data_IF_995973643109
#
_entry.id   IF_995973643109
#
_cell.length_a   1.000
_cell.length_b   1.000
_cell.length_c   1.000
_cell.angle_alpha   90.00
_cell.angle_beta   90.00
_cell.angle_gamma   90.00
#
_symmetry.space_group_name_H-M   'P 1'
#
loop_
_entity.id
_entity.type
_entity.pdbx_description
1 polymer ?
#
# COMPACT_ATOMS: atom_id res chain seq x y z
N UNK A 1 19.11 -6.94 -10.18
CA UNK A 1 18.23 -7.76 -11.23
C UNK A 1 17.67 -7.04 -12.67
N UNK A 2 18.41 -6.88 -13.48
CA UNK A 2 17.60 -5.98 -15.13
C UNK A 2 16.79 -6.96 -15.43
N UNK A 3 15.37 -7.17 -15.52
CA UNK A 3 14.17 -7.46 -16.06
C UNK A 3 14.49 -9.15 -15.43
N UNK A 4 13.23 -9.48 -14.68
CA UNK A 4 12.87 -10.75 -14.68
C UNK A 4 12.36 -11.75 -15.79
N UNK A 5 13.36 -12.87 -16.11
CA UNK A 5 12.83 -13.66 -17.24
C UNK A 5 12.59 -15.27 -16.84
N UNK A 6 11.53 -16.18 -17.43
CA UNK A 6 11.05 -17.16 -17.11
C UNK A 6 12.34 -18.15 -17.40
N UNK A 7 13.03 -17.91 -18.85
CA UNK A 7 14.15 -18.57 -19.27
C UNK A 7 15.01 -19.05 -18.31
N UNK A 8 15.63 -17.62 -17.31
CA UNK A 8 16.98 -17.70 -16.48
C UNK A 8 16.05 -17.93 -15.45
N UNK A 9 14.88 -18.16 -14.82
CA UNK A 9 14.55 -18.74 -13.69
C UNK A 9 14.34 -20.43 -13.99
N UNK A 10 13.74 -20.89 -15.26
CA UNK A 10 14.02 -22.18 -15.17
C UNK A 10 15.48 -22.82 -15.46
N UNK A 11 16.14 -22.19 -15.90
CA UNK A 11 17.51 -22.54 -15.83
C UNK A 11 18.87 -22.65 -14.45
N UNK A 12 18.50 -21.42 -13.36
CA UNK A 12 18.64 -21.26 -12.49
C UNK A 12 18.28 -22.75 -11.26
N UNK A 13 16.92 -23.31 -11.70
CA UNK A 13 16.11 -23.97 -11.05
C UNK A 13 16.03 -25.29 -11.45
N UNK A 14 17.45 -25.72 -11.80
CA UNK A 14 17.62 -27.50 -12.38
C UNK A 14 17.58 -28.93 -11.52
N UNK A 15 17.73 -28.56 -9.80
CA UNK A 15 17.51 -29.24 -8.57
C UNK A 15 15.94 -29.13 -8.18
N UNK A 16 15.10 -28.42 -8.85
CA UNK A 16 13.99 -27.90 -8.21
C UNK A 16 12.56 -28.86 -8.25
N UNK A 17 11.77 -28.68 -8.20
CA UNK A 17 10.07 -29.65 -8.63
C UNK A 17 9.97 -28.66 -10.10
N UNK A 18 9.79 -29.50 -10.88
CA UNK A 18 9.29 -28.95 -12.09
C UNK A 18 7.83 -28.07 -12.21
N UNK A 19 6.74 -28.54 -11.16
CA UNK A 19 5.33 -28.29 -11.19
C UNK A 19 6.04 -26.60 -10.58
N UNK A 20 6.54 -26.55 -9.39
CA UNK A 20 7.00 -25.59 -8.82
C UNK A 20 7.30 -24.65 -9.32
N UNK A 21 8.16 -24.71 -10.33
CA UNK A 21 9.09 -23.94 -11.29
C UNK A 21 7.85 -23.65 -12.52
N UNK A 22 6.92 -24.31 -12.70
CA UNK A 22 5.82 -24.03 -13.59
C UNK A 22 4.93 -23.42 -13.03
N UNK A 23 4.28 -23.31 -11.75
CA UNK A 23 3.56 -22.45 -10.74
C UNK A 23 4.23 -20.91 -10.26
N UNK A 24 5.49 -21.27 -10.41
CA UNK A 24 5.92 -19.78 -10.40
C UNK A 24 6.22 -18.91 -11.47
N UNK A 25 6.34 -19.56 -12.53
CA UNK A 25 6.50 -18.80 -13.47
C UNK A 25 5.03 -18.11 -14.47
N UNK A 26 3.98 -19.23 -13.93
CA UNK A 26 3.14 -18.45 -14.43
C UNK A 26 2.41 -17.78 -13.60
N UNK A 27 3.17 -17.86 -12.28
CA UNK A 27 2.16 -16.72 -11.29
C UNK A 27 2.99 -14.98 -11.94
N UNK A 28 4.21 -15.39 -12.68
CA UNK A 28 4.81 -13.99 -12.60
C UNK A 28 4.58 -13.85 -13.81
N UNK A 29 3.82 -14.46 -14.70
CA UNK A 29 3.27 -14.08 -16.17
C UNK A 29 1.37 -13.23 -15.92
N UNK A 30 1.24 -13.70 -14.86
CA UNK A 30 -0.01 -12.69 -14.11
C UNK A 30 0.24 -11.67 -13.96
N UNK A 31 1.28 -11.47 -12.88
CA UNK A 31 2.38 -10.27 -12.41
C UNK A 31 2.40 -9.08 -14.25
N UNK A 32 2.95 -9.78 -14.85
CA UNK A 32 3.76 -8.88 -15.81
C UNK A 32 2.81 -8.69 -16.50
N UNK A 33 1.31 -9.67 -17.02
CA UNK A 33 -0.02 -9.14 -17.80
C UNK A 33 -0.25 -8.05 -17.23
N UNK A 34 -0.11 -7.42 -16.17
CA UNK A 34 -0.52 -6.30 -15.93
C UNK A 34 0.07 -5.12 -15.68
N UNK A 35 1.68 -5.48 -15.62
CA UNK A 35 2.98 -3.94 -15.72
C UNK A 35 4.35 -5.19 -15.69
N UNK A 36 5.01 -5.02 -16.88
CA UNK A 36 6.10 -5.54 -17.48
C UNK A 36 6.92 -5.50 -15.99
N UNK A 37 7.36 -4.52 -15.40
CA UNK A 37 7.98 -3.91 -14.48
C UNK A 37 8.07 -3.76 -13.06
N UNK A 38 6.52 -4.56 -12.90
CA UNK A 38 6.69 -4.96 -11.55
C UNK A 38 7.28 -6.16 -11.25
N UNK A 39 8.18 -5.80 -10.14
CA UNK A 39 8.61 -7.33 -10.20
C UNK A 39 7.94 -8.30 -9.31
N UNK A 40 8.21 -9.26 -9.44
CA UNK A 40 7.36 -10.69 -9.24
C UNK A 40 7.67 -10.91 -7.71
N UNK A 41 6.30 -11.59 -6.64
CA UNK A 41 7.10 -11.97 -5.43
C UNK A 41 5.77 -13.34 -5.49
N UNK A 42 6.43 -14.85 -5.39
CA UNK A 42 6.13 -15.83 -4.39
C UNK A 42 5.57 -16.30 -3.81
N UNK A 43 6.05 -16.17 -2.93
CA UNK A 43 6.27 -16.46 -1.19
C UNK A 43 6.21 -15.22 -0.23
N UNK A 44 6.18 -15.27 1.02
CA UNK A 44 6.65 -14.73 2.04
C UNK A 44 8.34 -14.80 2.19
N UNK A 45 8.64 -15.82 2.01
CA UNK A 45 9.91 -16.53 2.02
C UNK A 45 11.24 -15.64 0.90
N UNK A 46 10.40 -15.91 -0.48
CA UNK A 46 11.00 -15.26 -1.63
C UNK A 46 10.66 -13.38 -1.11
N UNK A 47 10.13 -12.66 -0.88
CA UNK A 47 9.99 -11.29 -0.12
C UNK A 47 11.15 -11.44 0.60
N UNK A 48 11.65 -11.81 1.49
CA UNK A 48 12.44 -11.96 2.93
C UNK A 48 13.26 -11.76 2.49
N UNK A 49 13.66 -12.87 0.74
CA UNK A 49 15.03 -13.49 0.54
C UNK A 49 15.24 -11.78 -0.17
N UNK A 50 14.51 -11.21 -1.09
CA UNK A 50 14.82 -10.44 -2.12
C UNK A 50 14.73 -9.05 -1.12
N UNK A 51 14.50 -8.47 -0.31
CA UNK A 51 14.84 -7.72 0.53
C UNK A 51 15.81 -7.49 1.46
N UNK A 52 16.19 -9.01 1.37
CA UNK A 52 17.42 -9.54 2.22
C UNK A 52 16.98 -8.96 4.10
N UNK A 53 15.91 -9.57 4.62
CA UNK A 53 15.81 -9.14 5.95
C UNK A 53 15.33 -11.02 6.48
N UNK A 54 15.48 -11.16 7.30
CA UNK A 54 14.77 -12.36 8.16
C UNK A 54 13.26 -13.09 8.06
N UNK A 55 12.70 -14.02 7.62
CA UNK A 55 11.70 -14.74 7.27
C UNK A 55 10.74 -14.58 8.56
N UNK A 56 11.15 -14.92 9.58
CA UNK A 56 10.75 -15.20 11.21
C UNK A 56 9.94 -13.87 11.19
N UNK A 57 10.89 -12.63 11.14
CA UNK A 57 10.43 -11.19 11.41
C UNK A 57 9.34 -10.85 10.47
N UNK A 58 9.24 -11.35 9.15
CA UNK A 58 8.11 -10.89 8.08
C UNK A 58 6.84 -11.60 8.81
N UNK A 59 6.95 -13.45 8.93
CA UNK A 59 5.91 -14.13 9.63
C UNK A 59 5.58 -13.35 10.46
N UNK A 60 6.20 -13.05 11.71
CA UNK A 60 5.30 -12.32 12.55
C UNK A 60 4.66 -10.91 12.55
N UNK A 61 4.80 -10.21 11.81
CA UNK A 61 4.44 -8.87 11.29
C UNK A 61 3.32 -9.60 10.29
N UNK A 62 3.09 -10.53 9.73
CA UNK A 62 1.69 -10.69 8.78
C UNK A 62 0.95 -11.47 9.39
N UNK A 63 1.27 -12.49 10.35
CA UNK A 63 0.48 -12.87 11.91
C UNK A 63 0.10 -11.93 12.74
N UNK A 64 0.41 -10.77 12.55
CA UNK A 64 0.09 -9.76 13.82
C UNK A 64 0.49 -10.48 15.23
N UNK A 65 1.05 -11.40 15.23
CA UNK A 65 1.63 -11.93 16.86
C UNK A 65 2.42 -10.61 17.35
N UNK A 66 3.40 -10.51 16.92
CA UNK A 66 3.81 -9.52 17.57
C UNK A 66 3.39 -8.17 17.57
N UNK A 67 4.43 -7.56 18.46
CA UNK A 67 3.74 -6.59 19.18
C UNK A 67 4.04 -5.08 17.63
N UNK A 68 4.13 -3.93 18.15
CA UNK A 68 4.10 -2.70 17.26
C UNK A 68 5.56 -2.61 16.41
N UNK A 69 5.67 -2.77 14.91
CA UNK A 69 6.75 -2.83 14.60
C UNK A 69 7.13 -1.51 14.21
N UNK A 70 6.83 -0.52 14.54
CA UNK A 70 6.98 0.60 14.39
C UNK A 70 6.86 1.85 15.20
N UNK A 71 7.64 2.92 15.13
CA UNK A 71 8.40 3.54 16.28
C UNK A 71 7.24 4.94 16.19
N UNK A 72 6.27 4.82 17.52
CA UNK A 72 5.56 6.09 17.32
C UNK A 72 5.75 7.54 17.99
N UNK A 73 5.33 8.96 17.50
CA UNK A 73 5.82 10.26 18.34
C UNK A 73 4.66 10.88 17.57
N UNK A 74 4.83 12.10 18.18
CA UNK A 74 3.55 13.12 17.87
C UNK A 74 4.42 14.62 17.67
N UNK A 75 3.48 14.94 16.11
CA UNK A 75 4.38 15.99 15.63
C UNK A 75 3.01 17.12 15.46
N UNK A 76 3.20 18.50 16.36
CA UNK A 76 2.49 19.00 16.51
C UNK A 76 2.18 19.60 15.18
N UNK A 77 0.08 19.76 15.41
CA UNK A 77 -0.14 20.58 13.74
C UNK A 77 -0.56 22.17 14.03
N UNK A 78 -0.50 23.00 13.13
CA UNK A 78 -0.90 24.27 13.26
C UNK A 78 -2.42 24.17 14.48
N UNK A 79 -2.11 25.41 15.30
CA UNK A 79 -3.53 25.67 16.44
C UNK A 79 -4.71 25.55 15.30
N UNK A 80 -5.92 24.92 15.76
CA UNK A 80 -6.53 25.30 15.39
C UNK A 80 -7.35 26.78 15.38
N UNK A 81 -8.43 27.26 15.08
CA UNK A 81 -8.87 28.88 15.01
C UNK A 81 -9.23 28.71 16.46
N UNK A 82 -9.73 27.70 17.54
CA UNK A 82 -10.04 27.80 18.57
C UNK A 82 -8.76 27.63 19.73
N UNK A 83 -7.56 27.33 19.17
CA UNK A 83 -6.45 27.44 20.15
C UNK A 83 -6.13 26.21 20.64
N UNK A 84 -6.69 25.01 19.85
CA UNK A 84 -6.57 23.50 20.77
C UNK A 84 -5.04 23.10 19.89
N UNK A 85 -4.18 22.66 20.65
CA UNK A 85 -3.37 21.78 20.54
C UNK A 85 -3.87 20.56 19.51
N UNK A 86 -3.57 20.36 18.35
CA UNK A 86 -3.76 19.41 17.53
C UNK A 86 -2.37 18.64 17.30
N UNK A 87 -2.45 17.11 17.35
CA UNK A 87 -1.01 16.39 17.14
C UNK A 87 -1.26 15.50 15.96
N UNK A 88 -0.82 15.13 14.78
CA UNK A 88 -0.12 13.66 13.99
C UNK A 88 0.96 12.58 14.51
N UNK A 89 0.33 11.92 14.52
CA UNK A 89 0.67 10.42 14.73
C UNK A 89 1.57 10.48 13.71
N UNK A 90 3.10 10.29 14.01
CA UNK A 90 4.10 9.77 12.83
C UNK A 90 4.05 7.85 13.05
N UNK A 91 4.35 7.51 12.33
CA UNK A 91 4.60 6.00 12.93
C UNK A 91 6.15 5.37 11.47
N UNK A 92 6.81 5.40 12.47
CA UNK A 92 8.28 4.75 11.45
C UNK A 92 8.54 3.86 11.42
N UNK A 93 8.43 2.88 10.42
CA UNK A 93 8.87 1.05 10.31
C UNK A 93 10.36 1.07 11.16
N UNK A 94 10.38 0.04 11.93
CA UNK A 94 11.67 -0.58 12.62
C UNK A 94 12.49 -0.93 10.86
N UNK A 95 13.83 -0.55 11.19
CA UNK A 95 14.82 -1.05 10.07
C UNK A 95 14.62 -1.65 9.22
N UNK A 96 14.28 -2.75 9.42
CA UNK A 96 14.47 -4.02 8.68
C UNK A 96 12.71 -3.96 8.05
N UNK A 97 12.22 -3.49 8.72
CA UNK A 97 10.54 -3.42 8.34
C UNK A 97 10.42 -2.28 6.92
N UNK A 98 11.49 -1.29 7.39
CA UNK A 98 11.66 -0.48 6.21
C UNK A 98 12.58 -0.80 5.31
N UNK A 99 13.40 -1.34 5.22
CA UNK A 99 14.26 -2.06 4.23
C UNK A 99 12.89 -2.81 2.98
N UNK A 100 12.12 -3.93 3.43
CA UNK A 100 11.02 -4.29 3.04
C UNK A 100 10.31 -3.44 2.22
N UNK A 101 9.59 -2.19 3.08
CA UNK A 101 8.47 -1.22 2.49
C UNK A 101 9.53 -0.76 1.43
N UNK A 102 10.67 -0.14 1.52
CA UNK A 102 11.82 0.63 0.41
C UNK A 102 11.96 -0.48 -0.59
N UNK A 103 11.81 -1.49 -0.47
CA UNK A 103 11.77 -2.68 -1.90
C UNK A 103 10.56 -3.03 -2.45
N UNK A 104 9.68 -2.47 -1.81
CA UNK A 104 8.31 -2.56 -2.20
C UNK A 104 7.98 -1.64 -2.82
N UNK A 105 8.03 -0.26 -2.75
CA UNK A 105 8.21 0.85 -3.24
C UNK A 105 9.19 1.18 -4.30
N UNK A 106 10.03 0.36 -4.19
CA UNK A 106 11.38 0.83 -5.93
C UNK A 106 11.19 -0.48 -6.81
N UNK A 107 10.44 -1.69 -6.39
CA UNK A 107 10.11 -2.57 -7.17
C UNK A 107 8.69 -3.28 -7.71
N UNK A 108 7.79 -2.54 -7.09
CA UNK A 108 6.43 -2.82 -7.20
C UNK A 108 5.80 -1.56 -7.58
N UNK A 109 5.35 -0.54 -6.40
CA UNK A 109 5.13 0.73 -6.19
C UNK A 109 5.21 1.61 -7.11
N UNK A 110 6.43 1.60 -7.34
CA UNK A 110 7.42 2.51 -8.20
C UNK A 110 7.16 2.69 -9.80
N UNK A 111 6.32 1.52 -9.93
CA UNK A 111 6.24 0.70 -11.73
C UNK A 111 4.73 1.29 -12.02
N UNK A 112 3.97 1.49 -10.87
CA UNK A 112 2.32 1.38 -11.18
C UNK A 112 2.03 3.18 -11.38
N UNK A 113 1.30 3.64 -11.89
CA UNK A 113 0.63 4.85 -12.39
C UNK A 113 -0.08 5.31 -11.36
N UNK A 114 -0.55 5.95 -10.65
CA UNK A 114 -1.81 6.71 -10.15
C UNK A 114 -2.72 7.09 -10.86
N UNK A 115 -3.75 7.34 -10.53
CA UNK A 115 -4.74 8.70 -11.24
C UNK A 115 -3.96 9.79 -11.84
N UNK A 116 -4.36 10.38 -12.98
CA UNK A 116 -4.01 11.63 -13.94
C UNK A 116 -3.83 12.90 -12.69
N UNK A 117 -4.81 13.29 -11.93
CA UNK A 117 -5.04 14.08 -11.01
C UNK A 117 -3.77 13.82 -9.73
N UNK A 118 -3.56 13.20 -9.71
CA UNK A 118 -2.87 12.79 -8.03
C UNK A 118 -1.33 12.92 -8.41
N UNK A 119 -1.26 14.28 -8.49
CA UNK A 119 0.00 15.31 -8.11
C UNK A 119 0.90 15.20 -6.94
N UNK A 120 0.36 14.29 -6.01
CA UNK A 120 1.75 14.18 -4.63
C UNK A 120 2.10 13.04 -4.65
N UNK A 121 3.59 12.92 -4.52
CA UNK A 121 4.37 12.01 -4.23
C UNK A 121 4.96 10.96 -5.05
N UNK A 122 4.15 11.39 -6.92
CA UNK A 122 5.26 11.13 -7.54
C UNK A 122 6.86 11.23 -7.68
N UNK A 123 7.45 11.02 -8.49
CA UNK A 123 8.52 11.29 -9.15
C UNK A 123 8.53 12.46 -10.23
N UNK A 124 8.98 13.45 -9.61
CA UNK A 124 8.87 15.26 -10.78
C UNK A 124 7.89 16.16 -10.15
N UNK A 125 6.85 15.25 -9.12
CA UNK A 125 5.71 16.39 -8.91
C UNK A 125 6.33 18.04 -8.12
N UNK A 126 5.71 18.64 -8.41
CA UNK A 126 6.32 20.08 -7.85
C UNK A 126 4.92 20.62 -7.51
N UNK A 127 4.97 21.45 -6.13
CA UNK A 127 3.95 22.37 -5.69
C UNK A 127 3.29 23.32 -6.54
N UNK A 128 4.29 23.29 -7.53
CA UNK A 128 3.67 24.51 -8.35
C UNK A 128 2.91 23.70 -9.86
N UNK A 129 3.27 22.75 -9.91
CA UNK A 129 2.57 22.05 -11.11
C UNK A 129 0.78 21.80 -10.24
N UNK A 130 1.28 21.04 -9.36
CA UNK A 130 -0.21 21.38 -8.47
C UNK A 130 -1.00 22.15 -8.61
N UNK A 131 -0.40 23.37 -8.44
CA UNK A 131 -1.40 24.51 -8.32
C UNK A 131 -2.06 25.09 -9.42
N UNK A 132 -0.92 24.83 -10.26
CA UNK A 132 -1.22 25.49 -11.53
C UNK A 132 -2.23 25.28 -11.78
N UNK A 133 -2.76 24.00 -12.43
CA UNK A 133 -4.02 23.92 -12.73
C UNK A 133 -5.69 24.55 -12.15
N UNK A 134 -5.34 25.26 -10.85
CA UNK A 134 -5.77 25.83 -10.58
C UNK A 134 -5.98 27.34 -10.89
N UNK A 135 -4.59 28.24 -11.46
CA UNK A 135 -4.69 29.24 -11.41
C UNK A 135 -5.41 29.92 -12.46
N UNK A 136 -6.48 31.08 -12.27
CA UNK A 136 -7.43 31.73 -13.44
C UNK A 136 -8.84 31.31 -13.14
N UNK A 137 -9.10 30.18 -11.41
CA UNK A 137 -10.44 29.55 -11.44
C UNK A 137 -11.15 30.69 -10.64
N UNK A 138 -12.27 31.31 -11.56
CA UNK A 138 -13.24 31.83 -10.49
C UNK A 138 -13.83 31.37 -8.98
N UNK A 139 -13.81 29.68 -9.38
CA UNK A 139 -14.50 29.39 -7.76
C UNK A 139 -13.54 28.31 -7.73
N UNK A 140 -13.34 27.67 -6.81
CA UNK A 140 -12.58 26.71 -6.40
C UNK A 140 -13.12 25.45 -5.00
N UNK A 141 -13.72 24.91 -5.36
CA UNK A 141 -14.12 23.81 -4.09
C UNK A 141 -12.95 23.26 -3.40
N UNK A 142 -12.87 23.24 -2.39
CA UNK A 142 -12.04 22.84 -2.11
C UNK A 142 -12.32 21.64 -0.53
N UNK A 143 -12.11 20.27 -0.96
CA UNK A 143 -12.66 18.79 -0.46
C UNK A 143 -11.28 18.82 0.35
N UNK A 144 -11.22 18.12 2.03
CA UNK A 144 -10.28 17.51 2.47
C UNK A 144 -10.83 15.98 3.27
N UNK A 145 -9.99 15.01 2.79
CA UNK A 145 -10.21 13.82 4.15
C UNK A 145 -9.39 13.46 5.41
N UNK A 146 -10.63 13.50 6.01
CA UNK A 146 -10.29 13.37 7.49
C UNK A 146 -8.94 12.08 7.88
N UNK A 147 -7.78 11.92 8.10
CA UNK A 147 -7.54 10.74 8.76
C UNK A 147 -7.06 10.13 7.74
N UNK A 148 -6.70 10.91 6.54
CA UNK A 148 -6.20 10.45 5.04
C UNK A 148 -5.84 9.01 4.89
N UNK A 149 -4.38 8.55 5.83
CA UNK A 149 -3.47 7.45 5.70
C UNK A 149 -4.35 6.41 6.69
N UNK A 150 -4.93 6.99 7.59
CA UNK A 150 -5.85 5.85 8.80
C UNK A 150 -7.35 5.41 8.56
N UNK A 151 -7.91 6.21 7.39
CA UNK A 151 -9.39 5.99 6.92
C UNK A 151 -8.56 4.75 5.43
N UNK A 152 -7.69 4.28 5.47
CA UNK A 152 -7.41 3.28 3.91
C UNK A 152 -7.50 2.22 4.85
N UNK A 153 -7.77 1.14 4.74
CA UNK A 153 -7.42 0.06 5.46
C UNK A 153 -6.84 -1.20 4.71
N UNK A 154 -6.27 -2.12 5.60
CA UNK A 154 -6.00 -3.26 4.87
C UNK A 154 -6.57 -3.77 3.74
N UNK A 155 -8.13 -3.68 4.13
CA UNK A 155 -8.62 -4.37 2.26
C UNK A 155 -8.47 -3.49 1.23
N UNK A 156 -8.67 -2.34 1.36
CA UNK A 156 -7.86 -1.90 0.12
C UNK A 156 -6.76 -1.62 -0.67
N UNK A 157 -5.64 -1.79 0.42
CA UNK A 157 -4.38 -1.90 0.21
C UNK A 157 -4.09 -3.41 0.06
N UNK A 158 -4.79 -4.72 0.17
CA UNK A 158 -5.01 -5.62 -0.46
C UNK A 158 -5.29 -5.99 -2.10
N UNK A 159 -6.29 -4.97 -2.25
CA UNK A 159 -6.75 -4.84 -3.18
C UNK A 159 -6.11 -4.17 -4.48
N UNK A 160 -5.19 -3.39 -4.00
CA UNK A 160 -4.38 -2.85 -4.62
C UNK A 160 -3.22 -3.91 -4.70
N UNK A 161 -2.97 -4.30 -4.25
CA UNK A 161 -1.76 -5.81 -5.16
C UNK A 161 -2.01 -7.18 -5.71
N UNK A 162 -4.29 -7.13 -4.99
CA UNK A 162 -4.42 -7.98 -6.00
C UNK A 162 -5.31 -7.32 -7.41
N UNK A 163 -5.10 -6.32 -7.55
CA UNK A 163 -5.01 -5.58 -9.26
C UNK A 163 -3.80 -5.76 -9.62
N UNK A 164 -2.67 -5.61 -9.30
CA UNK A 164 -1.32 -5.94 -9.91
C UNK A 164 -0.73 -7.57 -10.08
N UNK A 165 -2.20 -8.46 -10.26
CA UNK A 165 -2.13 -9.94 -10.44
C UNK A 165 -1.11 -10.78 -9.06
N UNK A 166 -0.74 -10.28 -8.00
CA UNK A 166 -0.60 -11.34 -7.02
C UNK A 166 -1.48 -11.72 -6.95
N UNK A 167 -0.85 -12.92 -6.51
CA UNK A 167 -1.93 -14.15 -6.16
C UNK A 167 -2.71 -13.62 -4.29
N UNK A 168 -3.18 -14.33 -3.77
CA UNK A 168 -4.58 -13.92 -2.54
C UNK A 168 -3.45 -13.66 -1.59
N UNK A 169 -2.68 -15.11 -1.39
CA UNK A 169 -2.42 -15.11 -0.14
C UNK A 169 -0.91 -13.64 -0.39
N UNK A 170 -0.15 -13.31 -1.27
CA UNK A 170 1.02 -12.77 -1.24
C UNK A 170 0.20 -11.65 -0.70
N UNK A 171 -0.89 -10.89 -1.58
CA UNK A 171 -1.53 -9.62 -1.53
C UNK A 171 -2.01 -9.40 -0.19
N UNK A 172 -2.59 -10.44 0.85
CA UNK A 172 -2.62 -9.98 2.20
C UNK A 172 -1.47 -10.21 2.75
N UNK A 173 -0.29 -10.62 2.40
CA UNK A 173 0.82 -10.61 3.62
C UNK A 173 1.62 -9.53 3.12
N UNK A 174 1.50 -8.74 1.75
CA UNK A 174 2.04 -7.32 1.61
C UNK A 174 1.19 -6.27 2.07
N UNK A 175 -0.02 -6.48 1.90
CA UNK A 175 -0.82 -5.72 2.57
C UNK A 175 -0.56 -5.25 4.54
N UNK A 176 -0.76 -6.61 4.89
CA UNK A 176 -0.14 -6.25 5.90
C UNK A 176 1.65 -6.25 6.51
N UNK A 177 2.17 -6.01 6.12
CA UNK A 177 3.89 -5.43 5.73
C UNK A 177 3.31 -4.20 5.33
N UNK A 178 2.41 -3.66 5.06
CA UNK A 178 2.16 -2.10 4.50
C UNK A 178 1.15 -1.30 5.47
N UNK A 179 1.20 -2.07 6.31
CA UNK A 179 -0.23 -1.26 7.23
C UNK A 179 0.34 -1.57 9.20
N UNK A 180 -0.40 -1.22 9.86
CA UNK A 180 -0.14 -1.02 11.37
C UNK A 180 -1.61 -1.54 11.55
N UNK A 181 -1.38 -2.05 13.25
CA UNK A 181 -2.73 -2.06 14.10
C UNK A 181 -2.84 -0.34 14.58
N UNK A 182 -3.95 0.31 14.47
CA UNK A 182 -3.75 1.55 15.23
C UNK A 182 -4.48 1.23 16.52
N UNK A 183 -4.73 2.42 17.39
CA UNK A 183 -5.05 2.27 18.73
C UNK A 183 -6.48 2.21 18.22
N UNK A 184 -7.54 2.07 19.20
CA UNK A 184 -8.76 1.75 18.91
C UNK A 184 -9.47 2.77 19.44
N UNK A 185 -9.87 3.62 18.61
CA UNK A 185 -10.82 4.52 18.36
C UNK A 185 -12.23 4.69 18.16
N UNK A 186 -13.09 5.36 18.27
CA UNK A 186 -14.60 4.88 18.41
C UNK A 186 -15.16 4.63 16.11
N UNK A 187 -14.33 5.72 15.52
CA UNK A 187 -14.29 4.88 14.45
C UNK A 187 -14.21 3.62 14.10
N UNK A 188 -12.66 3.33 14.30
CA UNK A 188 -12.35 1.89 14.54
C UNK A 188 -13.19 0.55 15.00
N UNK A 189 -14.51 0.84 15.95
CA UNK A 189 -15.27 0.34 16.42
C UNK A 189 -16.61 -0.37 14.89
N UNK A 190 -16.52 0.59 13.80
CA UNK A 190 -16.91 0.48 13.07
C UNK A 190 -16.89 -1.06 11.96
N UNK A 191 -17.70 -2.19 11.97
CA UNK A 191 -17.47 -3.20 11.59
C UNK A 191 -16.80 -3.76 10.50
N UNK A 192 -16.32 -2.17 9.33
CA UNK A 192 -15.46 -2.50 8.32
C UNK A 192 -14.28 -2.23 8.64
N UNK A 193 -13.60 -2.52 9.90
CA UNK A 193 -11.91 -2.60 10.79
C UNK A 193 -12.12 -4.07 11.10
N UNK A 194 -12.93 -5.09 11.29
CA UNK A 194 -13.09 -5.94 11.57
C UNK A 194 -12.95 -7.27 11.04
N UNK A 195 -12.30 -8.10 10.88
CA UNK A 195 -12.47 -9.32 9.92
C UNK A 195 -13.76 -10.36 10.90
N UNK A 196 -14.23 -10.93 9.81
CA UNK A 196 -14.52 -12.52 9.72
C UNK A 196 -14.09 -13.63 10.02
N UNK A 197 -14.74 -13.83 11.49
CA UNK A 197 -13.66 -15.05 11.83
C UNK A 197 -13.64 -16.28 10.99
N UNK A 198 -15.35 -16.52 10.33
CA UNK A 198 -15.88 -17.42 10.33
C UNK A 198 -15.12 -18.35 8.84
N UNK A 199 -14.21 -17.11 8.16
CA UNK A 199 -13.50 -17.29 7.01
C UNK A 199 -12.66 -17.44 7.02
N UNK A 200 -11.93 -17.66 8.07
CA UNK A 200 -10.19 -18.34 8.35
C UNK A 200 -9.88 -19.60 8.03
N UNK A 201 -8.95 -19.49 6.45
CA UNK A 201 -9.20 -21.32 6.17
C UNK A 201 -7.57 -20.87 6.69
N UNK A 202 -6.89 -19.95 7.02
CA UNK A 202 -5.35 -20.77 7.89
C UNK A 202 -5.35 -19.81 8.91
N UNK A 203 -5.28 -19.90 10.48
CA UNK A 203 -5.43 -19.82 11.38
C UNK A 203 -4.51 -19.04 11.67
N UNK A 204 -3.15 -19.11 11.51
CA UNK A 204 -2.54 -18.15 11.33
C UNK A 204 -2.54 -16.79 11.29
N UNK A 205 -3.24 -16.32 9.91
CA UNK A 205 -3.68 -15.16 9.78
C UNK A 205 -4.74 -14.32 10.58
N UNK A 206 -4.92 -15.22 11.85
CA UNK A 206 -6.54 -15.02 11.86
C UNK A 206 -7.04 -13.87 13.19
N UNK A 207 -6.50 -12.89 12.33
CA UNK A 207 -6.29 -11.13 12.70
C UNK A 207 -7.60 -10.40 13.27
N UNK A 208 -8.03 -10.32 14.05
CA UNK A 208 -10.01 -10.23 14.13
C UNK A 208 -9.78 -8.57 14.23
N UNK A 209 -8.83 -7.63 13.93
CA UNK A 209 -8.40 -6.14 13.65
C UNK A 209 -7.81 -6.36 12.49
N UNK A 210 -8.13 -5.10 11.49
CA UNK A 210 -7.45 -4.53 10.22
C UNK A 210 -6.51 -3.73 10.32
N UNK A 211 -5.73 -3.47 9.85
CA UNK A 211 -4.58 -2.40 10.25
C UNK A 211 -5.29 -1.25 9.00
N UNK A 212 -3.98 -0.13 8.97
CA UNK A 212 -4.03 0.67 8.25
C UNK A 212 -3.07 1.08 7.99
N UNK A 213 -2.86 2.90 6.94
CA UNK A 213 -1.72 2.88 6.15
C UNK A 213 -0.83 3.74 7.32
N UNK A 214 0.03 3.96 7.85
CA UNK A 214 0.97 4.40 9.44
C UNK A 214 1.30 5.65 7.96
N UNK A 215 1.33 6.92 8.64
CA UNK A 215 1.81 8.34 8.65
C UNK A 215 3.21 8.04 8.66
N UNK A 216 4.22 7.57 7.78
CA UNK A 216 5.23 8.29 7.70
C UNK A 216 6.46 6.77 7.29
N UNK A 217 5.80 5.78 6.78
CA UNK A 217 6.28 4.46 5.82
C UNK A 217 6.47 5.01 4.62
N UNK A 218 7.18 4.29 4.04
CA UNK A 218 8.01 4.76 2.48
C UNK A 218 6.59 4.27 1.30
N UNK A 219 6.02 3.31 1.92
CA UNK A 219 4.93 2.75 1.02
C UNK A 219 3.51 3.69 1.23
N UNK A 220 3.20 3.89 2.24
CA UNK A 220 1.79 4.63 2.42
C UNK A 220 1.47 5.50 1.34
N UNK A 221 2.26 6.51 1.19
CA UNK A 221 1.97 7.54 0.06
C UNK A 221 1.57 7.08 -1.45
N UNK A 222 2.21 5.93 -1.85
CA UNK A 222 1.39 5.86 -3.58
C UNK A 222 0.71 4.25 -3.38
N UNK A 223 0.34 3.63 -2.19
CA UNK A 223 -0.27 2.76 -1.67
C UNK A 223 -1.62 3.69 -1.08
N UNK A 224 -1.74 4.94 -1.24
CA UNK A 224 -3.15 5.59 -0.69
C UNK A 224 -3.23 6.28 -1.75
N UNK A 225 -2.34 6.66 -2.73
CA UNK A 225 -3.07 7.11 -4.16
C UNK A 225 -4.03 6.24 -5.03
N UNK A 226 -2.76 4.94 -5.03
CA UNK A 226 -3.13 3.74 -5.73
C UNK A 226 -5.06 3.36 -5.47
N UNK A 227 -4.71 3.47 -4.01
CA UNK A 227 -6.19 2.99 -3.01
C UNK A 227 -7.56 3.55 -3.53
N UNK A 228 -7.19 4.90 -3.74
CA UNK A 228 -8.21 6.21 -4.07
C UNK A 228 -8.29 6.37 -5.11
N UNK A 229 -7.74 5.60 -6.49
CA UNK A 229 -8.13 5.86 -7.76
C UNK A 229 -9.55 5.86 -7.75
N UNK A 230 -10.22 5.38 -7.60
CA UNK A 230 -11.54 4.55 -7.93
C UNK A 230 -12.11 6.19 -7.48
N UNK A 231 -12.26 6.69 -6.40
CA UNK A 231 -12.86 8.03 -5.86
C UNK A 231 -12.69 9.25 -7.04
N UNK A 232 -11.15 8.91 -6.83
CA UNK A 232 -10.95 10.08 -8.15
C UNK A 232 -11.75 9.88 -9.42
N UNK A 233 -11.47 8.79 -9.98
CA UNK A 233 -12.51 8.54 -11.03
C UNK A 233 -13.66 9.18 -11.30
N UNK A 234 -14.47 9.15 -10.11
CA UNK A 234 -15.97 9.39 -9.67
C UNK A 234 -15.92 10.96 -9.19
N UNK A 235 -15.13 11.13 -9.19
CA UNK A 235 -14.78 12.74 -8.28
C UNK A 235 -14.71 13.65 -9.97
N UNK A 236 -14.09 12.60 -10.92
CA UNK A 236 -13.89 13.38 -12.07
C UNK A 236 -14.70 13.57 -12.75
N UNK A 237 -15.57 12.10 -13.34
CA UNK A 237 -16.79 12.11 -14.03
C UNK A 237 -17.70 13.26 -13.16
N UNK A 238 -18.35 13.45 -12.14
CA UNK A 238 -18.87 14.41 -11.00
C UNK A 238 -18.53 15.73 -11.83
N UNK A 239 -17.21 16.01 -12.01
CA UNK A 239 -17.02 17.61 -12.13
C UNK A 239 -17.19 17.66 -13.58
N UNK A 240 -17.15 16.96 -14.26
CA UNK A 240 -17.15 16.86 -16.00
C UNK A 240 -18.43 16.74 -16.20
N UNK A 241 -19.43 16.31 -15.42
CA UNK A 241 -20.85 16.43 -16.07
C UNK A 241 -21.61 17.46 -15.37
N UNK A 242 -20.45 18.97 -14.69
CA UNK A 242 -21.16 20.21 -14.07
C UNK A 242 -20.06 20.58 -14.70
N UNK A 243 -19.22 20.35 -15.91
CA UNK A 243 -18.46 21.23 -16.36
C UNK A 243 -17.20 21.82 -15.61
N UNK A 244 -17.53 21.41 -14.81
CA UNK A 244 -15.75 21.78 -13.50
C UNK A 244 -14.56 21.10 -13.75
N UNK A 245 -13.34 21.65 -13.54
CA UNK A 245 -12.30 20.35 -14.09
C UNK A 245 -11.58 19.71 -12.67
N UNK A 246 -11.50 18.70 -12.47
CA UNK A 246 -10.85 18.27 -11.05
C UNK A 246 -9.11 17.87 -11.33
N UNK A 247 -8.76 17.96 -10.73
CA UNK A 247 -7.22 18.28 -10.46
C UNK A 247 -6.65 18.00 -9.26
#
# INVERSE_FOLDING_TARGET
MSRWSPQQYRRSAKDTDPGIVANAIETAKLIHAVNADVAPVFTLRHLAHAADVDYGLLRAITSRADGEPYRLFLIRKRPSHTGEKRFRVIAVPSPALMKVQRWITHRILGHVRPHSASVAFSKGDTLVAAAEPHCGARWIVKMDVRNFFESINEISVYRVFQSLGFQRLISLELARICTRLGSLTTSRKNPRWWSNRERETIKVYGARRMGHLPQGAPTSPMLANLAVRKLDELIEEIAAKHGMIYT
#
